data_IF_086202049281
#
_entry.id   IF_086202049281
#
_cell.length_a   1.000
_cell.length_b   1.000
_cell.length_c   1.000
_cell.angle_alpha   90.00
_cell.angle_beta   90.00
_cell.angle_gamma   90.00
#
_symmetry.space_group_name_H-M   'P 1'
#
loop_
_entity.id
_entity.type
_entity.pdbx_description
1 polymer ?
#
# COMPACT_ATOMS: atom_id res chain seq x y z
N UNK A 1 31.84 31.29 8.78
CA UNK A 1 30.41 31.08 8.87
C UNK A 1 30.29 29.57 9.09
N UNK A 2 29.61 28.94 10.58
CA UNK A 2 29.70 28.08 11.02
C UNK A 2 29.33 27.16 10.38
N UNK A 3 30.14 25.95 10.64
CA UNK A 3 30.32 24.70 10.47
C UNK A 3 29.14 23.24 11.24
N UNK A 4 28.34 24.20 10.94
CA UNK A 4 26.37 23.26 12.01
C UNK A 4 26.55 22.32 11.02
N UNK A 5 26.11 21.06 11.55
CA UNK A 5 25.99 19.91 11.17
C UNK A 5 24.28 19.87 11.39
N UNK A 6 23.64 20.90 12.06
CA UNK A 6 22.15 20.54 12.37
C UNK A 6 21.63 22.30 12.75
N UNK A 7 20.65 22.30 12.18
CA UNK A 7 20.00 23.88 12.24
C UNK A 7 18.42 23.79 11.96
N UNK A 8 17.88 24.84 12.41
CA UNK A 8 16.55 24.79 12.08
C UNK A 8 16.43 26.57 10.93
N UNK A 9 15.51 25.82 10.25
CA UNK A 9 15.22 27.37 9.17
C UNK A 9 13.94 27.14 8.95
N UNK A 10 13.30 28.27 9.69
CA UNK A 10 11.51 28.42 9.98
C UNK A 10 10.99 27.43 10.28
N UNK A 11 10.40 26.15 9.78
CA UNK A 11 9.77 24.84 9.80
C UNK A 11 10.32 23.88 9.36
N UNK A 12 11.49 24.10 9.21
CA UNK A 12 12.18 23.05 8.68
C UNK A 12 12.97 22.53 9.48
N UNK A 13 13.44 21.23 9.90
CA UNK A 13 14.57 20.74 10.83
C UNK A 13 16.11 20.22 9.75
N UNK A 14 17.08 20.46 9.69
CA UNK A 14 17.86 20.65 8.74
C UNK A 14 19.18 19.81 9.78
N UNK A 15 20.02 17.92 9.14
CA UNK A 15 20.60 17.78 9.75
C UNK A 15 21.66 16.69 8.50
N UNK A 16 22.85 16.69 8.97
CA UNK A 16 23.56 15.68 8.55
C UNK A 16 23.42 14.37 8.55
N UNK A 17 22.95 13.67 7.71
CA UNK A 17 23.76 12.08 7.98
C UNK A 17 24.00 11.61 6.85
N UNK A 18 24.94 10.34 7.10
CA UNK A 18 25.45 9.53 6.16
C UNK A 18 26.58 10.55 5.39
N UNK A 19 26.57 11.68 5.64
CA UNK A 19 27.42 12.61 4.25
C UNK A 19 26.51 13.37 3.98
N UNK A 20 25.69 13.34 3.16
CA UNK A 20 24.09 14.08 3.22
C UNK A 20 23.48 15.00 3.84
N UNK A 21 22.67 16.38 3.17
CA UNK A 21 21.76 16.85 4.26
C UNK A 21 20.56 16.09 4.03
N UNK A 22 19.97 15.86 5.07
CA UNK A 22 18.34 15.37 5.43
C UNK A 22 17.59 16.40 5.87
N UNK A 23 16.14 16.52 5.85
CA UNK A 23 15.87 17.68 6.11
C UNK A 23 14.57 16.88 6.82
N UNK A 24 13.68 18.10 8.11
CA UNK A 24 12.37 17.18 8.64
C UNK A 24 11.80 18.44 8.55
N UNK A 25 9.98 18.22 8.55
CA UNK A 25 9.12 19.08 8.19
C UNK A 25 9.02 18.99 9.99
N UNK A 26 8.92 20.34 10.51
CA UNK A 26 8.63 20.65 11.85
C UNK A 26 6.92 20.56 12.20
N UNK A 27 6.25 20.91 11.24
CA UNK A 27 4.85 21.05 11.33
C UNK A 27 4.04 19.69 11.22
N UNK A 28 4.60 18.74 10.25
CA UNK A 28 4.44 17.35 10.24
C UNK A 28 4.66 16.64 11.29
N UNK A 29 5.42 16.29 12.51
CA UNK A 29 5.71 15.99 13.61
C UNK A 29 4.73 15.48 14.31
N UNK A 30 5.06 14.11 14.63
CA UNK A 30 4.05 13.16 15.37
C UNK A 30 4.27 12.70 16.57
N UNK A 31 5.48 12.32 16.69
CA UNK A 31 6.36 11.95 18.01
C UNK A 31 7.61 11.93 17.97
N UNK A 32 8.23 12.19 19.19
CA UNK A 32 10.02 12.52 19.20
C UNK A 32 10.13 11.19 20.45
N UNK A 33 11.09 10.51 20.69
CA UNK A 33 11.49 10.00 21.36
C UNK A 33 13.55 10.56 21.81
N UNK A 34 13.70 9.68 22.81
CA UNK A 34 15.75 9.43 22.77
C UNK A 34 15.33 7.98 22.47
N UNK A 35 16.45 7.34 21.96
CA UNK A 35 16.71 6.09 21.80
C UNK A 35 18.31 5.83 21.50
N UNK A 36 18.84 5.00 22.23
CA UNK A 36 20.75 4.76 22.09
C UNK A 36 20.76 3.41 20.98
N UNK A 37 21.37 3.83 20.31
CA UNK A 37 21.90 2.90 19.06
C UNK A 37 23.44 2.64 19.38
N UNK A 38 23.96 1.64 19.69
CA UNK A 38 25.79 1.66 19.48
C UNK A 38 26.10 2.62 20.58
N UNK A 39 25.67 2.78 21.64
CA UNK A 39 26.46 3.30 22.74
C UNK A 39 25.97 5.15 22.45
N UNK A 40 25.75 5.03 21.06
CA UNK A 40 25.20 6.57 20.81
C UNK A 40 23.72 6.88 20.92
N UNK A 41 23.33 7.98 22.21
CA UNK A 41 22.03 8.66 21.97
C UNK A 41 21.53 9.24 20.42
N UNK A 42 20.35 9.15 20.32
CA UNK A 42 19.64 10.05 19.24
C UNK A 42 18.44 10.32 19.48
N UNK A 43 18.03 11.45 18.77
CA UNK A 43 16.67 11.92 18.85
C UNK A 43 16.14 11.75 17.65
N UNK A 44 15.42 10.69 18.06
CA UNK A 44 14.43 10.01 16.82
C UNK A 44 13.13 10.68 16.91
N UNK A 45 12.50 11.45 15.94
CA UNK A 45 11.47 12.10 15.48
C UNK A 45 10.78 11.41 14.26
N UNK A 46 9.28 11.73 14.45
CA UNK A 46 8.46 10.51 13.34
C UNK A 46 7.81 12.21 13.19
N UNK A 47 7.86 12.15 11.53
CA UNK A 47 7.20 13.78 10.75
C UNK A 47 6.65 12.58 9.76
N UNK A 48 6.83 12.83 8.79
CA UNK A 48 6.33 12.03 7.25
C UNK A 48 6.73 10.94 7.10
N UNK A 49 8.54 10.60 7.55
CA UNK A 49 9.32 9.61 7.26
C UNK A 49 9.89 9.54 9.15
N UNK A 50 10.47 8.02 9.12
CA UNK A 50 11.38 8.01 10.70
C UNK A 50 12.76 9.03 10.23
N UNK A 51 13.26 9.90 11.26
CA UNK A 51 14.48 10.54 11.28
C UNK A 51 15.42 10.45 12.38
N UNK A 52 16.29 9.60 12.39
CA UNK A 52 17.30 9.13 13.74
C UNK A 52 18.81 10.32 13.94
N UNK A 53 18.34 11.62 14.44
CA UNK A 53 19.41 12.18 14.40
C UNK A 53 20.45 12.63 15.74
N UNK A 54 21.42 11.98 15.58
CA UNK A 54 22.65 12.03 16.03
C UNK A 54 22.73 13.04 17.68
N UNK A 55 22.97 12.95 18.76
CA UNK A 55 23.24 13.98 19.53
C UNK A 55 24.58 14.18 19.39
N UNK A 56 25.50 14.18 18.73
CA UNK A 56 27.21 13.94 18.36
C UNK A 56 27.20 15.19 17.41
N UNK A 57 25.87 15.60 16.65
CA UNK A 57 25.95 16.58 15.54
C UNK A 57 26.51 17.84 16.06
N UNK A 58 27.63 18.59 15.37
CA UNK A 58 27.72 20.32 15.93
C UNK A 58 26.77 20.55 15.79
N UNK A 59 26.30 21.57 16.95
CA UNK A 59 24.92 22.52 17.33
C UNK A 59 24.16 21.89 17.32
N UNK A 60 23.82 20.67 17.46
CA UNK A 60 22.84 19.39 18.22
C UNK A 60 21.79 20.76 19.42
N UNK A 61 22.69 20.71 20.88
CA UNK A 61 22.31 21.20 21.73
C UNK A 61 21.29 22.32 21.73
N UNK A 62 21.97 23.55 21.05
CA UNK A 62 21.13 24.56 20.50
C UNK A 62 19.71 24.90 19.78
N UNK A 63 19.87 23.38 18.40
CA UNK A 63 18.97 22.58 18.15
C UNK A 63 17.69 22.20 18.95
N UNK A 64 18.18 20.98 19.93
CA UNK A 64 17.20 20.44 21.06
C UNK A 64 16.83 21.14 21.47
N UNK A 65 17.49 22.44 22.45
CA UNK A 65 16.71 23.12 23.23
C UNK A 65 15.75 23.89 22.02
N UNK A 66 15.91 24.64 21.01
CA UNK A 66 14.54 25.26 20.18
C UNK A 66 14.01 23.75 20.09
N UNK A 67 13.91 22.89 19.69
CA UNK A 67 12.93 21.76 19.18
C UNK A 67 12.22 22.00 21.10
N UNK A 68 12.83 21.43 22.11
CA UNK A 68 12.18 21.49 23.35
C UNK A 68 11.29 22.45 23.80
N UNK A 69 11.33 24.02 23.20
CA UNK A 69 11.23 24.96 23.61
C UNK A 69 9.96 25.35 23.12
N UNK A 70 9.98 24.81 21.95
CA UNK A 70 8.98 24.87 20.42
C UNK A 70 7.66 23.46 21.03
N UNK A 71 8.05 22.23 21.61
CA UNK A 71 7.50 21.34 21.45
C UNK A 71 6.75 20.82 23.19
N UNK A 72 7.78 21.51 23.81
CA UNK A 72 7.62 20.97 25.18
C UNK A 72 7.98 19.46 25.50
N UNK A 73 9.30 19.31 24.61
CA UNK A 73 9.75 18.05 25.13
C UNK A 73 10.07 17.77 26.34
N UNK A 74 9.83 16.64 27.17
CA UNK A 74 10.38 16.08 28.25
C UNK A 74 11.65 16.06 28.39
N UNK A 75 12.85 17.23 28.94
CA UNK A 75 13.97 17.07 28.98
C UNK A 75 14.61 16.20 30.27
N UNK A 76 13.93 15.98 30.89
CA UNK A 76 14.59 15.51 32.27
C UNK A 76 14.52 13.79 31.64
N UNK A 77 13.67 13.30 31.06
CA UNK A 77 13.65 11.49 30.61
C UNK A 77 14.73 11.95 29.74
N UNK A 78 14.92 12.90 28.73
CA UNK A 78 15.60 12.92 27.38
C UNK A 78 17.33 12.56 27.88
N UNK A 79 17.43 13.60 28.92
CA UNK A 79 19.38 13.74 29.51
C UNK A 79 19.17 12.70 30.71
N UNK A 80 18.37 12.17 31.25
CA UNK A 80 18.41 11.09 31.97
C UNK A 80 18.83 9.49 31.37
N UNK A 81 18.44 9.29 29.97
CA UNK A 81 18.38 8.75 28.66
C UNK A 81 19.65 9.05 28.38
N UNK A 82 20.44 9.89 27.99
CA UNK A 82 21.37 9.85 27.49
C UNK A 82 23.06 10.00 28.00
N UNK A 83 22.65 10.23 29.21
CA UNK A 83 23.51 9.98 30.40
C UNK A 83 23.84 8.26 30.58
N UNK A 84 22.60 7.58 30.97
CA UNK A 84 22.52 6.63 31.35
C UNK A 84 23.34 5.10 30.28
N UNK A 85 22.73 5.90 29.01
CA UNK A 85 23.59 4.97 27.59
C UNK A 85 23.41 4.19 27.74
N UNK A 86 21.69 3.25 28.24
CA UNK A 86 21.30 2.05 27.83
C UNK A 86 21.42 1.35 26.91
N UNK A 87 22.30 0.75 26.13
CA UNK A 87 22.14 -0.06 25.28
C UNK A 87 20.46 -0.37 24.61
N UNK A 88 19.97 -0.09 23.16
CA UNK A 88 18.68 -0.47 23.14
C UNK A 88 17.65 0.53 23.76
N UNK A 89 17.61 1.51 24.77
CA UNK A 89 17.15 1.88 25.42
C UNK A 89 16.65 3.20 24.87
N UNK A 90 15.18 2.90 24.89
CA UNK A 90 14.45 3.92 23.89
C UNK A 90 12.99 4.90 24.75
N UNK A 91 12.52 5.40 24.92
CA UNK A 91 11.90 6.34 25.53
C UNK A 91 10.90 7.42 24.97
N UNK A 92 10.15 7.53 24.75
CA UNK A 92 9.26 8.53 23.94
C UNK A 92 9.13 9.98 25.18
N UNK A 93 9.48 11.38 24.54
CA UNK A 93 9.41 12.10 25.49
C UNK A 93 8.48 13.04 24.62
N UNK A 94 7.85 13.24 23.90
CA UNK A 94 7.04 14.11 23.42
C UNK A 94 5.90 13.34 22.33
N UNK A 95 4.42 13.45 22.51
CA UNK A 95 3.92 12.90 21.23
C UNK A 95 2.73 14.27 20.80
N UNK A 96 2.06 14.04 19.85
CA UNK A 96 1.33 15.56 18.79
C UNK A 96 0.10 14.70 19.83
N UNK A 97 -0.45 15.58 20.54
CA UNK A 97 -1.95 15.91 20.83
C UNK A 97 -3.10 15.93 19.71
N UNK A 98 -3.63 15.08 19.07
CA UNK A 98 -4.48 14.98 18.21
C UNK A 98 -5.95 15.02 18.97
N UNK A 99 -6.85 15.78 18.30
CA UNK A 99 -8.48 16.04 19.05
C UNK A 99 -8.99 14.40 18.31
N UNK A 100 -9.77 14.30 18.83
CA UNK A 100 -10.57 12.99 18.44
C UNK A 100 -11.21 13.16 17.14
N UNK A 101 -11.04 12.11 16.38
CA UNK A 101 -11.66 12.54 14.93
C UNK A 101 -12.31 11.40 14.04
N UNK A 102 -13.31 10.83 15.30
CA UNK A 102 -14.04 9.75 14.95
C UNK A 102 -15.60 10.03 16.23
N UNK A 103 -16.87 9.47 15.84
CA UNK A 103 -17.62 9.22 16.63
C UNK A 103 -18.77 8.07 16.35
N UNK A 104 -18.45 7.11 17.57
CA UNK A 104 -19.50 5.96 17.70
C UNK A 104 -20.79 6.23 17.59
N UNK A 105 -21.58 5.93 16.72
CA UNK A 105 -23.19 6.06 16.36
C UNK A 105 -23.75 4.86 16.90
N UNK A 106 -25.21 5.17 17.71
CA UNK A 106 -25.83 4.08 18.27
C UNK A 106 -27.02 3.50 17.29
N UNK A 107 -27.15 4.08 15.94
CA UNK A 107 -27.74 3.47 15.10
C UNK A 107 -26.68 2.84 13.88
N UNK A 108 -27.13 1.97 13.25
CA UNK A 108 -26.59 0.84 12.26
C UNK A 108 -27.65 1.18 10.76
N UNK A 109 -26.73 1.69 9.94
CA UNK A 109 -27.94 2.03 8.37
C UNK A 109 -28.43 0.68 8.13
N UNK A 110 -29.46 0.75 7.30
CA UNK A 110 -30.28 -0.50 6.80
C UNK A 110 -29.12 -1.21 5.23
N UNK A 111 -28.60 0.22 5.11
CA UNK A 111 -28.16 0.00 3.54
C UNK A 111 -26.58 -0.52 3.43
N UNK A 112 -25.79 -0.60 4.52
CA UNK A 112 -24.42 -0.83 4.37
C UNK A 112 -24.29 -1.76 3.21
N UNK A 113 -24.81 -2.66 2.63
CA UNK A 113 -24.36 -3.80 1.48
C UNK A 113 -24.41 -2.34 0.53
N UNK A 114 -25.05 -1.34 0.18
CA UNK A 114 -24.75 -0.85 -0.94
C UNK A 114 -24.00 0.48 -1.05
N UNK A 115 -23.26 1.09 -0.05
CA UNK A 115 -22.97 2.28 0.57
C UNK A 115 -21.86 2.64 1.79
N UNK A 116 -21.76 4.03 1.64
CA UNK A 116 -21.27 4.53 2.78
C UNK A 116 -21.84 6.33 2.38
N UNK A 117 -22.08 7.25 3.91
CA UNK A 117 -22.60 8.42 3.77
C UNK A 117 -21.47 9.43 4.22
N UNK A 118 -21.59 10.38 2.74
CA UNK A 118 -20.95 11.64 3.49
C UNK A 118 -21.39 12.86 3.58
N UNK A 119 -21.30 13.15 4.79
CA UNK A 119 -21.97 14.20 5.67
C UNK A 119 -21.95 16.03 5.17
N UNK A 120 -22.40 16.15 3.87
CA UNK A 120 -21.79 17.25 3.27
C UNK A 120 -23.34 17.82 3.63
N UNK A 121 -23.19 19.36 3.10
CA UNK A 121 -24.41 20.41 3.31
C UNK A 121 -26.07 19.80 3.07
N UNK A 122 -25.68 18.54 1.96
CA UNK A 122 -26.89 17.78 1.96
C UNK A 122 -26.05 16.46 1.95
N UNK A 123 -26.47 15.61 2.99
CA UNK A 123 -25.95 14.09 2.95
C UNK A 123 -26.12 13.58 1.83
N UNK A 124 -25.06 12.80 1.33
CA UNK A 124 -25.11 11.87 -0.15
C UNK A 124 -24.92 10.52 0.15
N UNK A 125 -25.42 9.75 -0.25
CA UNK A 125 -25.29 8.09 -0.13
C UNK A 125 -24.80 7.46 -1.29
N UNK A 126 -22.76 7.08 -1.13
CA UNK A 126 -22.48 6.81 -2.36
C UNK A 126 -22.21 5.43 -2.39
N UNK A 127 -22.22 5.34 -3.46
CA UNK A 127 -21.94 3.26 -3.36
C UNK A 127 -20.97 3.06 -3.54
N UNK A 128 -20.34 1.26 -3.24
CA UNK A 128 -19.26 0.85 -3.14
C UNK A 128 -18.59 1.02 -4.64
N UNK A 129 -19.39 0.96 -5.53
CA UNK A 129 -18.93 0.50 -7.28
C UNK A 129 -18.85 2.38 -7.23
N UNK A 130 -18.70 3.49 -6.96
CA UNK A 130 -18.04 4.52 -7.22
C UNK A 130 -16.86 4.56 -7.59
N UNK A 131 -16.46 5.05 -8.55
CA UNK A 131 -15.00 4.77 -9.33
C UNK A 131 -14.25 5.84 -8.89
N UNK A 132 -13.15 5.93 -9.01
CA UNK A 132 -11.91 6.99 -9.10
C UNK A 132 -11.93 8.30 -9.11
N UNK A 133 -12.74 8.37 -10.45
CA UNK A 133 -13.10 9.62 -11.62
C UNK A 133 -14.78 9.88 -10.86
N UNK A 134 -15.55 9.25 -10.48
CA UNK A 134 -16.60 9.70 -10.23
C UNK A 134 -16.77 10.00 -8.52
N UNK A 135 -15.41 9.46 -7.39
CA UNK A 135 -15.49 10.21 -6.13
C UNK A 135 -15.02 11.66 -6.46
N UNK A 136 -14.14 11.58 -7.69
CA UNK A 136 -13.42 13.12 -7.77
C UNK A 136 -14.40 14.05 -7.94
N UNK A 137 -14.90 13.85 -9.48
CA UNK A 137 -16.13 14.31 -9.74
C UNK A 137 -17.10 14.54 -8.42
N UNK A 138 -17.64 14.22 -7.50
CA UNK A 138 -18.68 14.30 -6.57
C UNK A 138 -18.26 15.64 -6.05
N UNK A 139 -17.05 16.20 -5.68
CA UNK A 139 -16.78 17.42 -5.04
C UNK A 139 -16.60 17.03 -3.13
N UNK A 140 -16.58 16.27 -2.74
CA UNK A 140 -16.32 15.35 -1.77
C UNK A 140 -14.90 15.38 -1.15
N UNK A 141 -14.15 15.38 -2.05
CA UNK A 141 -12.56 15.05 -1.58
C UNK A 141 -11.85 16.22 -2.48
N UNK A 142 -10.75 16.00 -1.28
CA UNK A 142 -9.66 16.98 -2.31
C UNK A 142 -8.61 16.06 -2.60
N UNK A 143 -7.76 16.21 -3.70
CA UNK A 143 -6.49 15.63 -4.01
C UNK A 143 -5.11 16.62 -3.82
N UNK A 144 -4.39 15.25 -2.48
CA UNK A 144 -3.07 16.00 -2.04
C UNK A 144 -1.84 15.03 -2.50
N UNK A 145 -0.85 15.82 -2.62
CA UNK A 145 0.15 15.08 -2.18
C UNK A 145 1.34 14.82 -1.40
N UNK A 146 2.19 13.79 -1.47
CA UNK A 146 3.14 13.27 -0.14
C UNK A 146 4.46 13.98 -0.56
N UNK A 147 5.13 14.15 0.24
CA UNK A 147 6.78 14.71 -0.15
C UNK A 147 7.19 13.76 -1.13
N UNK A 148 7.06 12.45 -0.78
CA UNK A 148 7.63 11.43 -2.19
C UNK A 148 6.55 11.62 -3.30
N UNK A 149 5.51 12.27 -3.88
CA UNK A 149 5.01 12.54 -4.72
C UNK A 149 3.93 11.27 -4.85
N UNK A 150 3.57 10.58 -3.95
CA UNK A 150 2.27 9.91 -3.73
C UNK A 150 1.53 10.31 -4.28
N UNK A 151 0.00 10.18 -4.50
CA UNK A 151 -1.13 10.99 -5.07
C UNK A 151 -2.15 10.42 -3.56
N UNK A 152 -2.97 11.36 -3.48
CA UNK A 152 -4.08 10.66 -2.44
C UNK A 152 -5.30 11.44 -2.25
N UNK A 153 -6.44 10.82 -1.91
CA UNK A 153 -7.85 11.78 -2.04
C UNK A 153 -8.20 11.98 -1.09
N UNK A 154 -8.35 12.70 0.38
CA UNK A 154 -9.28 13.07 1.47
C UNK A 154 -10.59 13.78 1.30
N UNK A 155 -11.30 13.02 2.17
CA UNK A 155 -12.78 13.59 2.46
C UNK A 155 -12.86 15.32 3.12
N UNK A 156 -13.34 15.72 2.34
CA UNK A 156 -13.35 17.25 2.80
C UNK A 156 -14.53 17.43 3.92
N UNK A 157 -15.78 16.54 3.93
CA UNK A 157 -16.71 16.08 4.75
C UNK A 157 -16.72 15.01 6.12
N UNK A 158 -17.34 14.93 7.21
CA UNK A 158 -17.14 12.76 7.26
C UNK A 158 -18.25 12.14 6.92
N UNK A 159 -17.49 11.28 6.89
CA UNK A 159 -18.04 10.03 6.20
C UNK A 159 -18.58 8.81 7.27
N UNK A 160 -19.91 8.60 7.02
CA UNK A 160 -20.30 7.61 8.04
C UNK A 160 -20.27 5.98 7.18
N UNK A 161 -19.41 4.98 7.99
CA UNK A 161 -19.43 3.74 7.43
C UNK A 161 -19.81 2.92 8.07
N UNK A 162 -20.96 2.18 8.60
CA UNK A 162 -21.79 1.46 9.62
C UNK A 162 -21.89 2.18 10.75
N UNK A 163 -21.65 1.87 12.08
CA UNK A 163 -21.83 2.96 13.00
C UNK A 163 -20.59 3.85 13.56
N UNK A 164 -19.60 4.02 12.68
CA UNK A 164 -19.20 4.88 12.86
C UNK A 164 -18.84 6.19 11.80
N UNK A 165 -18.69 7.07 12.10
CA UNK A 165 -18.60 8.52 11.82
C UNK A 165 -17.23 9.03 11.85
N UNK A 166 -16.30 9.47 10.97
CA UNK A 166 -14.80 9.71 10.29
C UNK A 166 -14.90 10.75 10.19
N UNK A 167 -13.93 11.67 10.75
CA UNK A 167 -13.21 12.74 10.16
C UNK A 167 -12.13 12.26 9.20
N UNK A 168 -11.96 13.06 8.40
CA UNK A 168 -10.82 13.39 7.07
C UNK A 168 -10.53 11.82 6.38
N UNK A 169 -11.42 10.60 6.42
CA UNK A 169 -11.06 9.38 5.76
C UNK A 169 -10.28 9.77 4.62
N UNK A 170 -9.85 8.74 3.94
CA UNK A 170 -8.44 8.76 3.13
C UNK A 170 -8.52 8.09 1.91
N UNK A 171 -8.24 7.59 0.77
CA UNK A 171 -7.81 6.92 -0.35
C UNK A 171 -6.81 7.26 -1.03
N UNK A 172 -5.50 5.94 -1.18
CA UNK A 172 -4.75 6.18 -1.94
C UNK A 172 -5.12 5.83 -3.67
N UNK A 173 -4.52 7.41 -4.62
CA UNK A 173 -5.04 7.49 -5.95
C UNK A 173 -4.06 7.71 -6.23
N UNK A 174 -2.34 6.86 -6.09
CA UNK A 174 -1.62 7.39 -7.40
C UNK A 174 -1.93 5.76 -8.07
N UNK A 175 -0.94 6.04 -8.95
CA UNK A 175 -1.09 4.96 -10.60
C UNK A 175 -2.71 3.68 -10.08
N UNK A 176 -3.00 4.35 -9.82
CA UNK A 176 -4.71 3.34 -9.91
C UNK A 176 -5.43 3.18 -11.52
N UNK A 177 -6.22 2.67 -12.06
CA UNK A 177 -7.17 3.15 -12.96
C UNK A 177 -8.54 3.58 -12.68
N UNK A 178 -8.59 4.62 -13.06
CA UNK A 178 -9.46 5.96 -12.23
C UNK A 178 -11.06 5.27 -12.61
N UNK A 179 -11.53 4.74 -13.40
CA UNK A 179 -12.37 4.08 -13.80
C UNK A 179 -13.29 3.05 -12.99
N UNK A 180 -12.03 2.12 -12.49
CA UNK A 180 -12.56 1.67 -11.39
C UNK A 180 -13.19 1.80 -9.97
N UNK A 181 -13.83 1.25 -9.23
CA UNK A 181 -14.55 1.16 -7.57
C UNK A 181 -13.36 1.47 -6.77
N UNK A 182 -13.07 2.34 -5.84
CA UNK A 182 -12.42 2.77 -4.85
C UNK A 182 -11.95 0.86 -3.85
N UNK A 183 -11.02 0.70 -3.83
CA UNK A 183 -10.44 -0.60 -3.14
C UNK A 183 -10.67 -0.27 -2.06
N UNK A 184 -9.72 0.80 -1.21
CA UNK A 184 -9.53 0.92 0.01
C UNK A 184 -9.79 2.40 0.20
N UNK A 185 -9.96 2.21 1.97
CA UNK A 185 -10.30 3.62 2.33
C UNK A 185 -9.41 3.68 3.78
N UNK A 186 -8.86 4.70 4.45
CA UNK A 186 -8.21 4.33 5.39
C UNK A 186 -8.03 5.32 6.26
N UNK A 187 -7.90 5.54 7.26
CA UNK A 187 -7.43 6.88 8.54
C UNK A 187 -6.77 6.01 9.61
N UNK A 188 -6.08 7.41 10.45
CA UNK A 188 -5.49 7.08 11.77
C UNK A 188 -6.32 7.60 12.54
N UNK A 189 -7.33 6.96 13.32
CA UNK A 189 -8.34 7.17 14.49
C UNK A 189 -7.35 7.40 16.16
N UNK A 190 -7.70 8.70 16.34
CA UNK A 190 -7.55 9.24 17.47
C UNK A 190 -8.49 9.34 18.48
N UNK A 191 -8.09 8.83 19.62
CA UNK A 191 -9.51 9.31 20.54
C UNK A 191 -9.04 10.46 21.79
N UNK A 192 -9.63 10.92 22.56
CA UNK A 192 -9.60 12.19 23.33
C UNK A 192 -7.93 11.88 23.74
N UNK A 193 -7.78 10.86 24.28
CA UNK A 193 -6.32 10.49 25.26
C UNK A 193 -5.14 10.23 24.58
N UNK A 194 -5.65 9.77 23.30
CA UNK A 194 -4.67 9.20 22.05
C UNK A 194 -4.11 7.97 22.99
N UNK A 195 -5.20 7.10 23.29
CA UNK A 195 -4.40 5.87 23.31
C UNK A 195 -5.12 4.91 22.48
N UNK A 196 -4.86 3.23 22.89
CA UNK A 196 -5.07 2.27 22.59
C UNK A 196 -7.05 2.05 22.75
N UNK A 197 -7.56 3.20 23.40
CA UNK A 197 -8.96 3.70 23.65
C UNK A 197 -9.95 3.62 22.63
N UNK A 198 -9.10 4.18 21.48
CA UNK A 198 -9.43 3.70 19.68
C UNK A 198 -9.87 2.71 19.03
N UNK A 199 -9.15 1.72 19.15
CA UNK A 199 -8.90 0.37 19.36
C UNK A 199 -9.98 -0.51 20.02
N UNK A 200 -9.74 0.27 21.06
CA UNK A 200 -11.26 -0.28 21.98
C UNK A 200 -12.38 -0.47 21.59
N UNK A 201 -12.70 0.61 21.34
CA UNK A 201 -14.20 1.79 20.93
C UNK A 201 -14.37 0.31 19.51
N UNK A 202 -13.69 0.51 18.43
CA UNK A 202 -13.87 -0.04 17.39
C UNK A 202 -13.99 -1.54 17.64
N UNK A 203 -13.22 -2.22 18.69
CA UNK A 203 -13.25 -3.79 18.55
C UNK A 203 -14.54 -4.23 19.12
N UNK A 204 -14.76 -2.99 20.36
CA UNK A 204 -16.85 -3.45 20.50
C UNK A 204 -17.09 -3.24 20.00
N UNK A 205 -16.88 -2.27 18.79
CA UNK A 205 -18.22 -1.75 17.99
C UNK A 205 -18.61 -3.02 16.95
N UNK A 206 -17.84 -4.21 16.86
CA UNK A 206 -17.88 -4.93 15.81
C UNK A 206 -17.44 -6.72 16.24
N UNK A 207 -17.23 -6.51 17.55
CA UNK A 207 -16.94 -8.09 18.33
C UNK A 207 -17.68 -7.79 19.60
N UNK A 208 -18.36 -8.93 19.72
CA UNK A 208 -19.10 -9.48 21.51
C UNK A 208 -17.31 -9.71 21.96
N UNK A 209 -17.78 -9.40 23.12
CA UNK A 209 -16.54 -9.73 24.60
C UNK A 209 -16.46 -11.30 24.19
N UNK A 210 -17.45 -12.07 23.78
CA UNK A 210 -17.53 -13.57 23.79
C UNK A 210 -17.01 -14.55 22.78
N UNK A 211 -16.37 -13.61 21.80
CA UNK A 211 -15.86 -14.06 20.40
C UNK A 211 -14.65 -14.81 20.80
N UNK A 212 -13.78 -15.90 20.18
CA UNK A 212 -12.75 -16.38 19.55
C UNK A 212 -12.11 -14.74 19.13
N UNK A 213 -10.93 -14.24 19.36
CA UNK A 213 -10.56 -13.49 19.07
C UNK A 213 -9.55 -13.52 18.09
N UNK A 214 -8.95 -15.19 17.93
CA UNK A 214 -7.80 -15.47 17.09
C UNK A 214 -8.96 -16.05 15.34
N UNK A 215 -9.73 -15.74 15.90
CA UNK A 215 -10.67 -16.12 14.36
C UNK A 215 -10.50 -14.71 13.90
N UNK A 216 -10.51 -14.05 14.05
CA UNK A 216 -10.56 -12.20 13.33
C UNK A 216 -9.10 -11.52 13.22
N UNK A 217 -7.72 -12.16 13.73
CA UNK A 217 -6.50 -11.79 13.85
C UNK A 217 -5.88 -11.94 14.97
N UNK A 218 -5.49 -10.97 15.72
CA UNK A 218 -4.77 -11.16 17.03
C UNK A 218 -4.43 -10.03 18.15
N UNK A 219 -4.03 -10.28 19.76
CA UNK A 219 -3.96 -9.01 20.21
C UNK A 219 -2.56 -9.29 21.02
N UNK A 220 -1.26 -8.88 20.73
CA UNK A 220 -0.11 -9.31 21.45
C UNK A 220 -0.22 -8.20 21.99
N UNK A 221 0.98 -8.39 22.99
CA UNK A 221 1.26 -7.01 23.85
C UNK A 221 2.10 -5.81 23.09
N UNK A 222 2.67 -6.21 22.21
CA UNK A 222 3.36 -5.33 20.98
C UNK A 222 2.15 -4.57 19.87
N UNK A 223 1.39 -5.60 19.46
CA UNK A 223 0.08 -4.73 18.47
C UNK A 223 -0.32 -5.46 18.79
N UNK A 224 -1.92 -5.13 18.26
CA UNK A 224 -3.18 -5.83 18.13
C UNK A 224 -3.98 -5.68 16.94
N UNK A 225 -4.30 -6.43 16.26
CA UNK A 225 -4.86 -6.33 15.11
C UNK A 225 -5.72 -7.17 14.46
N UNK A 226 -7.22 -7.08 14.05
CA UNK A 226 -8.76 -7.25 13.53
C UNK A 226 -9.02 -7.24 12.42
N UNK A 227 -9.53 -8.11 11.71
CA UNK A 227 -10.17 -8.32 10.08
C UNK A 227 -11.44 -8.24 10.84
N UNK A 228 -12.39 -7.62 10.03
CA UNK A 228 -13.90 -8.08 10.47
C UNK A 228 -14.72 -8.28 8.52
N UNK A 229 -15.78 -8.71 8.44
CA UNK A 229 -16.38 -9.06 7.15
C UNK A 229 -17.99 -8.22 7.78
N UNK A 230 -17.71 -6.60 7.17
CA UNK A 230 -19.27 -6.09 7.19
C UNK A 230 -20.06 -6.02 6.49
N UNK A 231 -20.17 -5.77 5.30
CA UNK A 231 -21.22 -6.32 3.98
C UNK A 231 -20.89 -7.49 3.19
N UNK A 232 -21.51 -7.78 2.34
CA UNK A 232 -20.91 -8.68 1.42
C UNK A 232 -20.08 -7.95 0.05
N UNK A 233 -19.07 -8.57 0.46
CA UNK A 233 -17.45 -8.01 -0.16
C UNK A 233 -16.75 -6.75 0.59
N UNK A 234 -16.83 -6.53 1.58
CA UNK A 234 -16.86 -4.99 2.34
C UNK A 234 -16.15 -5.71 3.46
N UNK A 235 -14.78 -5.34 3.97
CA UNK A 235 -14.35 -5.79 4.82
C UNK A 235 -13.51 -4.46 5.22
N UNK A 236 -13.64 -4.37 7.28
CA UNK A 236 -12.75 -3.61 7.88
C UNK A 236 -11.24 -4.69 8.38
N UNK A 237 -10.47 -3.78 8.66
CA UNK A 237 -9.42 -4.42 9.57
C UNK A 237 -9.04 -3.26 10.98
N UNK A 238 -8.75 -3.11 11.64
CA UNK A 238 -8.64 -2.31 13.08
C UNK A 238 -6.88 -2.89 13.16
N UNK A 239 -5.81 -1.76 13.69
CA UNK A 239 -4.48 -2.71 14.24
C UNK A 239 -4.14 -1.04 15.29
N UNK A 240 -3.48 -1.41 16.19
CA UNK A 240 -3.39 -0.55 16.94
C UNK A 240 -1.25 -1.06 17.03
N UNK A 241 -0.17 0.06 17.35
CA UNK A 241 0.53 -0.60 17.39
C UNK A 241 1.16 0.03 19.27
N UNK A 242 1.65 -0.93 19.55
CA UNK A 242 1.67 -0.12 21.22
C UNK A 242 3.73 0.14 21.21
N UNK A 243 4.10 0.82 22.46
CA UNK A 243 5.41 1.23 22.48
C UNK A 243 6.36 0.04 23.13
N UNK A 244 6.60 -1.03 22.22
CA UNK A 244 7.61 -1.70 22.74
C UNK A 244 8.85 -1.80 22.07
N UNK A 245 10.06 -2.58 21.56
CA UNK A 245 11.22 -2.50 21.19
C UNK A 245 11.75 -2.12 19.79
N UNK A 246 10.69 -2.99 18.86
CA UNK A 246 11.18 -2.07 17.43
C UNK A 246 9.71 -1.04 16.99
N UNK A 247 8.37 -1.15 17.87
CA UNK A 247 7.16 -0.57 17.44
C UNK A 247 7.37 0.80 18.24
N UNK A 248 6.64 1.91 17.35
CA UNK A 248 6.92 3.33 17.81
C UNK A 248 5.09 3.30 17.84
N UNK A 249 4.71 3.72 19.42
CA UNK A 249 3.31 3.99 19.06
C UNK A 249 3.00 5.69 19.27
N UNK A 250 2.21 6.11 18.16
CA UNK A 250 1.53 7.32 17.92
C UNK A 250 0.42 7.89 18.75
N UNK A 251 -0.29 6.89 19.29
CA UNK A 251 -1.76 7.00 20.00
C UNK A 251 -2.65 6.85 19.72
N UNK A 252 -2.92 6.53 17.75
CA UNK A 252 -4.00 6.17 16.71
C UNK A 252 -4.48 4.48 16.63
N UNK A 253 -5.33 4.36 16.57
CA UNK A 253 -5.91 2.89 15.78
C UNK A 253 -5.61 3.23 14.31
N UNK A 254 -5.04 2.53 13.72
CA UNK A 254 -5.40 2.66 11.86
C UNK A 254 -6.42 1.58 11.43
N UNK A 255 -7.53 2.56 11.09
CA UNK A 255 -8.79 1.68 10.19
C UNK A 255 -8.45 1.83 8.65
N UNK A 256 -8.71 0.42 8.63
CA UNK A 256 -9.11 0.61 6.88
C UNK A 256 -10.17 -0.01 6.32
N UNK A 257 -10.93 0.35 5.49
CA UNK A 257 -12.17 0.07 4.70
C UNK A 257 -11.50 -0.96 3.27
N UNK A 258 -12.15 -2.18 3.01
CA UNK A 258 -11.23 -3.06 2.05
C UNK A 258 -13.44 -3.22 1.02
N UNK A 259 -12.92 -2.69 -0.40
CA UNK A 259 -13.97 -3.50 -0.80
C UNK A 259 -13.33 -4.26 -1.65
N UNK A 260 -13.57 -5.42 -1.12
CA UNK A 260 -13.19 -7.07 -1.84
C UNK A 260 -13.84 -7.58 -3.26
N UNK A 261 -15.13 -6.67 -3.71
CA UNK A 261 -16.42 -7.09 -4.34
C UNK A 261 -15.24 -7.49 -5.89
N UNK A 262 -15.34 -8.97 -6.57
CA UNK A 262 -14.95 -9.23 -7.49
C UNK A 262 -15.24 -8.07 -8.87
N UNK A 263 -16.31 -7.76 -9.03
CA UNK A 263 -16.46 -6.98 -10.73
C UNK A 263 -16.13 -7.70 -11.69
N UNK A 264 -16.72 -8.99 -11.54
CA UNK A 264 -16.27 -10.17 -13.00
C UNK A 264 -16.95 -9.50 -13.85
N UNK A 265 -17.87 -8.19 -14.39
CA UNK A 265 -18.16 -8.13 -15.24
C UNK A 265 -17.15 -7.12 -16.02
N UNK A 266 -15.87 -6.94 -15.14
CA UNK A 266 -14.47 -6.10 -16.11
C UNK A 266 -14.05 -7.31 -16.65
N UNK A 267 -13.90 -8.20 -16.97
CA UNK A 267 -13.04 -9.76 -17.47
C UNK A 267 -14.33 -10.05 -18.56
N UNK A 268 -15.29 -9.55 -18.92
CA UNK A 268 -15.38 -9.87 -20.49
C UNK A 268 -15.21 -9.42 -21.52
N UNK A 269 -14.91 -9.67 -22.50
CA UNK A 269 -14.28 -9.47 -23.83
C UNK A 269 -15.65 -9.82 -25.15
N UNK A 270 -16.68 -10.10 -25.28
CA UNK A 270 -17.21 -10.19 -26.25
C UNK A 270 -17.07 -9.90 -27.56
N UNK A 271 -17.05 -8.70 -27.99
CA UNK A 271 -16.29 -8.00 -29.06
C UNK A 271 -15.16 -8.58 -29.59
N UNK A 272 -13.86 -8.71 -28.62
CA UNK A 272 -12.50 -9.33 -29.17
C UNK A 272 -13.08 -10.69 -29.31
N UNK A 273 -13.69 -11.67 -28.51
CA UNK A 273 -13.88 -12.97 -28.68
C UNK A 273 -14.40 -13.55 -29.89
N UNK A 274 -15.40 -12.75 -30.85
CA UNK A 274 -15.99 -12.72 -31.54
C UNK A 274 -15.17 -12.89 -32.82
N UNK A 275 -14.26 -11.81 -33.34
CA UNK A 275 -13.30 -11.80 -34.21
C UNK A 275 -11.92 -12.10 -34.11
N UNK A 276 -11.83 -12.75 -32.82
CA UNK A 276 -10.28 -13.72 -32.17
C UNK A 276 -10.27 -14.41 -33.38
N UNK A 277 -8.61 -14.56 -33.81
CA UNK A 277 -7.60 -15.50 -34.36
C UNK A 277 -7.02 -15.96 -33.61
N UNK A 278 -6.45 -17.80 -34.08
CA UNK A 278 -5.42 -18.09 -33.29
C UNK A 278 -4.74 -18.38 -34.03
N UNK A 279 -3.16 -17.09 -34.37
CA UNK A 279 -2.38 -17.84 -35.92
C UNK A 279 -0.99 -17.96 -35.18
N UNK A 280 -1.21 -18.56 -33.84
CA UNK A 280 0.20 -19.06 -33.28
C UNK A 280 -0.12 -19.25 -31.35
N UNK A 281 0.54 -20.53 -30.98
CA UNK A 281 0.18 -20.98 -29.69
C UNK A 281 1.73 -21.56 -29.32
N UNK A 282 2.01 -21.09 -28.04
CA UNK A 282 3.39 -21.69 -27.25
C UNK A 282 2.60 -22.37 -25.90
N UNK A 283 2.29 -23.51 -25.76
CA UNK A 283 1.52 -24.23 -24.38
C UNK A 283 2.65 -24.51 -24.02
N UNK A 284 2.80 -23.99 -22.82
CA UNK A 284 3.27 -24.53 -21.50
C UNK A 284 2.93 -25.64 -20.98
N UNK A 285 4.01 -26.10 -20.45
CA UNK A 285 4.17 -27.67 -19.60
C UNK A 285 3.34 -27.89 -18.67
N UNK A 286 3.50 -26.16 -17.58
CA UNK A 286 2.77 -25.75 -16.35
C UNK A 286 1.50 -25.35 -16.50
N UNK A 287 0.31 -25.42 -15.21
CA UNK A 287 -0.08 -24.50 -15.20
C UNK A 287 -0.22 -23.53 -13.87
N UNK A 288 0.10 -22.06 -14.82
CA UNK A 288 0.47 -21.34 -14.54
C UNK A 288 -1.10 -20.37 -13.93
N UNK A 289 -0.21 -19.58 -12.84
CA UNK A 289 -1.57 -18.46 -12.30
C UNK A 289 -1.01 -17.58 -13.13
N UNK A 290 -1.88 -16.30 -13.30
CA UNK A 290 -1.05 -14.90 -13.99
C UNK A 290 -1.21 -14.18 -12.71
N UNK A 291 0.09 -13.01 -12.98
CA UNK A 291 0.45 -12.26 -11.59
C UNK A 291 -0.31 -10.57 -11.94
N UNK A 292 -0.92 -10.70 -12.61
CA UNK A 292 -1.65 -9.21 -13.48
C UNK A 292 -2.68 -9.62 -12.72
N UNK A 293 -3.44 -8.60 -11.61
CA UNK A 293 -4.59 -8.21 -11.20
C UNK A 293 -5.74 -7.72 -12.11
N UNK A 294 -6.79 -8.07 -12.26
CA UNK A 294 -7.69 -7.11 -13.75
C UNK A 294 -8.52 -6.06 -12.91
N UNK A 295 -8.47 -6.43 -11.37
CA UNK A 295 -8.79 -4.83 -10.92
C UNK A 295 -8.12 -3.30 -10.92
N UNK A 296 -6.77 -3.90 -11.13
CA UNK A 296 -5.90 -2.96 -11.35
C UNK A 296 -4.88 -2.67 -12.92
N UNK A 297 -5.68 -3.64 -13.80
CA UNK A 297 -5.37 -4.09 -15.45
C UNK A 297 -6.70 -4.50 -16.34
N UNK A 298 -7.38 -3.45 -17.33
CA UNK A 298 -8.03 -3.55 -18.13
C UNK A 298 -8.00 -4.52 -19.30
N UNK A 299 -6.91 -4.78 -19.25
CA UNK A 299 -6.27 -5.98 -20.49
C UNK A 299 -6.10 -7.67 -19.87
N UNK A 300 -6.40 -7.53 -18.35
CA UNK A 300 -6.93 -8.90 -17.86
C UNK A 300 -8.27 -9.25 -18.83
N UNK A 301 -9.14 -10.67 -19.04
CA UNK A 301 -9.74 -10.95 -19.32
C UNK A 301 -10.14 -12.36 -19.25
N UNK A 302 -11.24 -12.68 -19.01
CA UNK A 302 -11.82 -14.68 -18.52
C UNK A 302 -10.60 -15.10 -20.33
N UNK A 303 -10.08 -16.02 -19.99
CA UNK A 303 -9.99 -17.12 -20.79
C UNK A 303 -10.17 -17.24 -21.96
N UNK A 304 -10.12 -16.88 -23.20
CA UNK A 304 -11.08 -16.94 -24.18
C UNK A 304 -11.75 -18.71 -24.42
N UNK A 305 -12.67 -19.18 -25.19
CA UNK A 305 -13.01 -20.31 -25.06
C UNK A 305 -12.10 -21.22 -25.92
N UNK A 306 -11.93 -20.11 -27.21
CA UNK A 306 -11.28 -20.79 -28.18
C UNK A 306 -9.99 -21.37 -27.66
N UNK A 307 -9.28 -20.31 -27.25
CA UNK A 307 -7.84 -20.77 -26.54
C UNK A 307 -7.95 -21.93 -25.18
N UNK A 308 -8.65 -21.93 -24.73
CA UNK A 308 -8.90 -22.82 -23.95
C UNK A 308 -9.21 -24.29 -23.94
N UNK A 309 -9.84 -24.63 -25.01
CA UNK A 309 -10.01 -25.47 -26.03
C UNK A 309 -8.36 -26.12 -26.85
N UNK A 310 -7.60 -25.07 -26.72
CA UNK A 310 -6.79 -25.55 -27.50
C UNK A 310 -5.36 -26.08 -26.89
N UNK A 311 -5.18 -25.20 -25.32
CA UNK A 311 -4.78 -25.51 -24.12
C UNK A 311 -4.90 -26.49 -23.75
N UNK A 312 -6.01 -26.72 -23.39
CA UNK A 312 -7.00 -27.72 -22.38
C UNK A 312 -6.94 -27.38 -21.23
N UNK A 313 -5.42 -27.78 -20.63
CA UNK A 313 -5.58 -28.13 -18.57
C UNK A 313 -4.09 -27.15 -19.01
N UNK A 314 -3.69 -26.13 -19.96
CA UNK A 314 -2.23 -25.66 -19.83
C UNK A 314 -2.50 -24.27 -19.45
N UNK A 315 -1.37 -23.57 -19.19
CA UNK A 315 -1.02 -21.83 -19.52
C UNK A 315 -0.12 -22.30 -21.08
N UNK A 316 -0.39 -20.66 -21.45
CA UNK A 316 0.45 -20.64 -22.81
C UNK A 316 0.69 -18.92 -22.81
N UNK A 317 1.21 -18.90 -24.49
CA UNK A 317 0.96 -17.50 -25.29
C UNK A 317 0.32 -18.19 -26.18
N UNK A 318 -1.09 -16.97 -26.71
CA UNK A 318 -1.26 -17.08 -28.48
C UNK A 318 -1.08 -15.65 -28.98
N UNK A 319 -1.04 -15.82 -30.39
CA UNK A 319 -1.22 -14.46 -30.97
C UNK A 319 -2.17 -14.92 -31.95
N UNK A 320 -2.35 -13.28 -32.02
CA UNK A 320 -3.98 -13.26 -32.87
C UNK A 320 -3.15 -11.96 -34.03
N UNK A 321 -2.28 -12.51 -35.21
CA UNK A 321 -1.84 -11.72 -36.38
C UNK A 321 -3.09 -10.74 -36.96
N UNK A 322 -4.21 -11.06 -36.97
CA UNK A 322 -5.45 -10.76 -38.14
C UNK A 322 -5.55 -9.33 -37.07
N UNK A 323 -5.70 -9.25 -35.74
CA UNK A 323 -6.07 -7.96 -34.43
C UNK A 323 -4.93 -7.62 -34.06
N UNK A 324 -4.00 -8.15 -34.01
CA UNK A 324 -2.57 -7.62 -33.94
C UNK A 324 -2.84 -7.44 -32.42
N UNK A 325 -3.00 -8.71 -31.83
CA UNK A 325 -3.22 -9.26 -30.12
C UNK A 325 -2.21 -9.79 -29.68
N UNK A 326 -1.59 -10.25 -28.54
CA UNK A 326 -1.03 -11.04 -27.80
C UNK A 326 -1.99 -11.60 -26.89
N UNK A 327 -1.85 -12.98 -26.48
CA UNK A 327 -2.88 -13.08 -25.68
C UNK A 327 -1.33 -13.94 -24.50
N UNK A 328 -2.17 -13.93 -23.18
CA UNK A 328 -1.27 -14.39 -22.34
C UNK A 328 -2.35 -15.83 -21.07
N UNK A 329 -2.08 -16.79 -21.19
CA UNK A 329 -3.64 -17.35 -21.13
C UNK A 329 -3.00 -18.41 -19.31
N UNK A 330 -3.64 -17.42 -18.45
CA UNK A 330 -3.46 -18.42 -17.27
C UNK A 330 -4.36 -19.30 -17.06
N UNK A 331 -4.80 -19.58 -15.73
CA UNK A 331 -6.22 -20.63 -15.12
C UNK A 331 -7.22 -20.89 -16.05
N UNK A 332 -7.42 -19.25 -15.67
CA UNK A 332 -8.96 -19.02 -15.64
C UNK A 332 -9.53 -17.50 -16.35
N UNK A 333 -8.13 -16.84 -16.39
CA UNK A 333 -7.66 -15.58 -16.92
C UNK A 333 -6.79 -15.53 -18.19
N UNK A 334 -6.71 -14.49 -18.79
CA UNK A 334 -5.69 -14.12 -19.75
C UNK A 334 -5.34 -12.47 -19.70
N UNK A 335 -4.09 -12.13 -19.88
CA UNK A 335 -3.87 -10.74 -20.28
C UNK A 335 -3.97 -10.65 -21.58
N UNK A 336 -4.88 -9.49 -22.19
CA UNK A 336 -4.87 -9.73 -23.81
C UNK A 336 -3.85 -8.48 -23.87
N UNK A 337 -3.12 -8.05 -24.58
CA UNK A 337 -2.19 -6.84 -25.07
C UNK A 337 -2.03 -6.75 -26.96
N UNK A 338 -2.07 -5.19 -26.91
CA UNK A 338 -1.74 -4.45 -28.54
C UNK A 338 -0.34 -5.30 -28.39
N UNK A 339 -0.06 -6.07 -29.49
CA UNK A 339 1.34 -6.13 -30.24
C UNK A 339 2.18 -5.52 -29.96
N UNK A 340 1.77 -4.27 -30.73
CA UNK A 340 2.73 -2.61 -31.04
C UNK A 340 2.62 -2.60 -29.68
N UNK A 341 2.51 -2.21 -28.36
CA UNK A 341 2.21 -1.80 -27.35
C UNK A 341 3.46 -2.44 -26.40
N UNK A 342 4.17 -3.63 -26.74
CA UNK A 342 4.89 -4.83 -26.21
C UNK A 342 6.62 -3.92 -27.63
N UNK A 343 7.56 -3.85 -26.04
CA UNK A 343 8.78 -3.25 -26.95
C UNK A 343 9.61 -4.25 -27.25
N UNK A 344 9.47 -5.79 -25.86
CA UNK A 344 10.43 -6.96 -25.41
C UNK A 344 9.68 -7.48 -24.70
N UNK A 345 10.79 -8.65 -24.69
CA UNK A 345 10.25 -9.75 -23.24
C UNK A 345 11.58 -10.20 -22.80
N UNK A 346 11.16 -10.01 -21.53
CA UNK A 346 12.77 -10.64 -20.35
C UNK A 346 12.22 -11.84 -19.79
N UNK A 347 13.17 -12.63 -19.43
CA UNK A 347 12.84 -13.76 -19.02
C UNK A 347 14.11 -13.98 -17.61
N UNK A 348 13.74 -13.64 -16.89
CA UNK A 348 14.40 -13.44 -15.81
C UNK A 348 14.74 -14.30 -15.17
N UNK A 349 15.64 -14.94 -14.53
CA UNK A 349 16.13 -16.27 -14.09
C UNK A 349 17.02 -15.79 -12.61
N UNK A 350 16.53 -16.09 -11.17
CA UNK A 350 16.48 -15.80 -9.99
C UNK A 350 17.09 -16.96 -9.37
N UNK A 351 18.65 -17.07 -8.62
CA UNK A 351 19.01 -18.46 -8.14
C UNK A 351 18.51 -18.26 -6.79
N UNK A 352 18.50 -19.62 -5.90
CA UNK A 352 17.97 -19.56 -4.74
C UNK A 352 19.35 -19.35 -3.93
N UNK A 353 19.25 -18.04 -3.03
CA UNK A 353 20.00 -17.86 -1.75
C UNK A 353 19.15 -17.90 -0.30
N UNK A 354 17.75 -17.57 0.12
CA UNK A 354 17.02 -17.10 1.44
C UNK A 354 15.96 -18.10 0.90
N UNK A 355 15.73 -18.19 -0.50
CA UNK A 355 14.41 -18.70 -0.90
C UNK A 355 14.71 -19.98 -2.13
N UNK A 356 13.43 -20.11 -2.55
CA UNK A 356 13.23 -20.87 -3.57
C UNK A 356 13.59 -19.85 -4.74
N UNK A 357 14.59 -20.42 -5.36
CA UNK A 357 14.99 -20.22 -7.09
C UNK A 357 13.32 -20.15 -7.82
N UNK A 358 13.10 -18.52 -9.31
CA UNK A 358 12.18 -19.07 -9.33
C UNK A 358 12.78 -17.87 -10.83
N UNK A 359 11.69 -18.11 -11.78
CA UNK A 359 11.66 -17.56 -12.94
C UNK A 359 11.42 -16.54 -13.18
N UNK A 360 11.07 -15.39 -14.03
CA UNK A 360 9.53 -14.44 -14.16
C UNK A 360 9.56 -14.19 -15.43
N UNK A 361 8.79 -14.65 -16.15
CA UNK A 361 8.10 -13.39 -17.41
C UNK A 361 7.54 -12.32 -17.45
N UNK A 362 8.49 -11.18 -18.22
CA UNK A 362 7.85 -9.89 -17.89
C UNK A 362 7.84 -9.41 -19.38
N UNK A 363 6.85 -8.89 -19.33
CA UNK A 363 6.49 -7.81 -20.97
C UNK A 363 7.02 -6.58 -20.57
N UNK A 364 8.07 -5.69 -21.39
CA UNK A 364 8.29 -4.47 -21.56
C UNK A 364 7.52 -3.72 -22.52
N UNK A 365 6.51 -2.58 -21.94
CA UNK A 365 5.70 -2.06 -22.78
C UNK A 365 6.72 -0.77 -23.79
N UNK A 366 5.94 -0.29 -24.78
CA UNK A 366 7.06 0.66 -25.11
C UNK A 366 6.63 2.31 -24.45
N UNK A 367 5.66 2.13 -23.51
CA UNK A 367 5.40 3.39 -22.18
C UNK A 367 7.00 3.23 -21.50
N UNK A 368 7.52 1.96 -21.43
CA UNK A 368 8.68 2.11 -20.26
C UNK A 368 8.58 1.32 -19.29
N UNK A 369 6.68 1.13 -19.29
CA UNK A 369 6.31 0.29 -18.09
C UNK A 369 6.60 -1.09 -18.28
N UNK A 370 6.49 -2.21 -17.41
CA UNK A 370 6.85 -3.57 -17.48
C UNK A 370 5.56 -4.18 -16.54
N UNK A 371 5.37 -5.60 -17.32
CA UNK A 371 4.37 -6.37 -16.25
C UNK A 371 4.49 -7.91 -16.26
N UNK A 372 5.17 -8.11 -14.51
CA UNK A 372 5.25 -9.77 -14.41
C UNK A 372 3.86 -10.27 -14.47
N UNK A 373 4.38 -11.62 -15.72
CA UNK A 373 3.33 -11.97 -16.13
C UNK A 373 3.17 -13.44 -15.60
N UNK A 374 4.15 -13.89 -15.48
CA UNK A 374 4.01 -15.67 -14.99
C UNK A 374 5.37 -15.57 -14.01
N UNK A 375 5.25 -16.67 -13.29
CA UNK A 375 6.02 -16.18 -12.37
C UNK A 375 6.44 -18.37 -12.54
N UNK A 376 7.66 -19.04 -12.39
CA UNK A 376 7.65 -20.31 -12.10
C UNK A 376 9.15 -20.51 -11.64
N UNK A 377 9.71 -21.81 -11.45
CA UNK A 377 10.67 -22.54 -11.30
C UNK A 377 11.66 -21.79 -12.22
N UNK A 378 13.06 -21.99 -11.61
CA UNK A 378 14.29 -20.85 -12.08
C UNK A 378 14.30 -21.96 -13.61
N UNK A 379 14.58 -21.24 -14.74
CA UNK A 379 14.83 -21.61 -16.06
C UNK A 379 13.91 -22.19 -17.12
N UNK A 380 12.74 -22.21 -16.16
CA UNK A 380 11.20 -22.69 -16.62
C UNK A 380 11.09 -22.03 -18.16
N UNK A 381 11.18 -20.45 -18.26
CA UNK A 381 10.57 -19.86 -19.48
C UNK A 381 11.75 -19.63 -20.42
N UNK A 382 12.94 -19.84 -20.38
CA UNK A 382 14.14 -20.55 -21.18
C UNK A 382 13.87 -20.99 -22.06
N UNK A 383 13.51 -22.46 -22.54
CA UNK A 383 12.54 -22.77 -23.44
C UNK A 383 12.07 -22.66 -24.77
N UNK A 384 11.28 -21.23 -24.41
CA UNK A 384 10.56 -20.63 -24.91
C UNK A 384 10.77 -19.34 -25.40
N UNK A 385 11.84 -19.06 -25.30
CA UNK A 385 12.70 -18.56 -26.31
C UNK A 385 12.52 -17.85 -27.48
N UNK A 386 12.85 -18.76 -27.80
CA UNK A 386 13.53 -18.71 -29.23
C UNK A 386 11.67 -18.44 -30.01
N UNK A 387 10.83 -19.12 -29.65
CA UNK A 387 9.56 -19.23 -30.23
C UNK A 387 8.72 -18.42 -30.32
N UNK A 388 8.91 -17.97 -28.65
CA UNK A 388 8.14 -16.39 -28.40
C UNK A 388 8.62 -14.96 -29.35
N UNK A 389 10.11 -15.24 -29.80
CA UNK A 389 11.14 -14.63 -30.47
C UNK A 389 10.35 -14.77 -32.30
N UNK A 390 10.22 -15.83 -32.47
CA UNK A 390 9.83 -15.91 -34.29
C UNK A 390 8.45 -15.83 -33.98
N UNK A 391 7.86 -15.75 -32.86
CA UNK A 391 5.86 -15.77 -32.86
C UNK A 391 5.48 -14.06 -33.34
N UNK A 392 6.05 -13.33 -31.85
CA UNK A 392 6.01 -12.42 -32.03
C UNK A 392 6.60 -11.21 -32.92
N UNK A 393 8.27 -11.27 -33.85
CA UNK A 393 9.52 -10.69 -34.11
C UNK A 393 9.88 -9.33 -33.26
N UNK A 394 9.54 -10.05 -31.50
CA UNK A 394 10.09 -9.14 -30.44
C UNK A 394 10.98 -9.37 -29.62
N UNK A 395 12.42 -9.08 -29.76
CA UNK A 395 13.24 -9.37 -29.14
C UNK A 395 12.63 -10.10 -27.07
N UNK A 396 13.65 -11.14 -27.28
CA UNK A 396 13.54 -11.80 -26.27
C UNK A 396 14.91 -11.79 -25.21
N UNK A 397 15.18 -11.19 -24.07
CA UNK A 397 16.07 -11.39 -23.17
C UNK A 397 16.05 -12.38 -22.31
N UNK A 398 17.14 -12.89 -21.92
CA UNK A 398 17.73 -13.73 -20.88
C UNK A 398 18.87 -13.23 -20.28
N UNK A 399 18.62 -12.02 -19.17
CA UNK A 399 19.67 -11.69 -18.15
C UNK A 399 20.46 -12.74 -17.85
N UNK A 400 21.42 -12.27 -17.10
CA UNK A 400 23.10 -12.96 -15.95
C UNK A 400 21.30 -13.06 -15.14
N UNK A 401 21.65 -14.41 -14.19
CA UNK A 401 20.46 -14.95 -13.33
C UNK A 401 21.25 -14.33 -11.84
N UNK A 402 20.61 -13.62 -11.28
CA UNK A 402 20.82 -13.14 -9.34
C UNK A 402 20.48 -13.85 -8.92
N UNK A 403 21.61 -14.04 -7.08
CA UNK A 403 20.56 -14.41 -6.36
C UNK A 403 19.48 -13.75 -5.27
N UNK A 404 18.43 -14.59 -5.17
CA UNK A 404 17.00 -13.88 -4.51
C UNK A 404 18.00 -13.83 -2.49
N UNK A 405 18.99 -12.40 -2.54
CA UNK A 405 19.46 -12.03 -1.79
C UNK A 405 19.09 -11.47 -0.31
#
# INVERSE_FOLDING_TARGET
MNNKEIRIEGDTLFYKDHGNIENANLNALKYAYVQILGEVPFLFVFADHQHYISTELRGFEEVYHELSNRFHFDNETFFAVCKARKEDEKVKIWAKKMPRNYQILDEYPDDVDFGYEVYAQSRQMMSWDTTYEQLEASGCVEAYFTDFGARYLRFRYPVRIEGILIDQLEVYADNVSTNRPVQEFFVNLYDETNTDKSYQQLRGLWIDDDIDINQYGYEREDQCYLQFVLANGINASICYTYDKEYAYDDGSTSLHFYNKREYRYFLENKEYEEVMEISGLIPFHNRLDMKVNYIDNDSVKYLPLKVKELLVEKSGIWIDNTNHKIGFAGIDTALILDLEKIKYFTLQNVLPAKGAGYADLIVHLSTGNYLYVFIEDTYFFDQFAQQLEHMTKKQVEIPEAYYNC
#
